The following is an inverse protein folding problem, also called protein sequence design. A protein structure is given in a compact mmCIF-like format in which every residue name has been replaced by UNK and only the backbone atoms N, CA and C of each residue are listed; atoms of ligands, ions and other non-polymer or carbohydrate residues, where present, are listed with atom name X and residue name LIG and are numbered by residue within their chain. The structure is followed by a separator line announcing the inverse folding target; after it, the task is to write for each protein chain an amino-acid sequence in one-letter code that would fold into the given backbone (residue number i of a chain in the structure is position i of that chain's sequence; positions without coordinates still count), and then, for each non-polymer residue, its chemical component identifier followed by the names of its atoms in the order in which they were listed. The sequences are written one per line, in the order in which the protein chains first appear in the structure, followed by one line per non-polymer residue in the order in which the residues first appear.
data_IF_419930534102
#
_entry.id   IF_419930534102
#
_cell.length_a   1.000
_cell.length_b   1.000
_cell.length_c   1.000
_cell.angle_alpha   90.00
_cell.angle_beta   90.00
_cell.angle_gamma   90.00
#
_symmetry.space_group_name_H-M   'P 1'
#
loop_
_entity.id
_entity.type
_entity.pdbx_description
1 polymer ?
#
# COMPACT_ATOMS: atom_id res chain seq x y z
N UNK A 1 61.98 0.49 20.34
CA UNK A 1 61.27 1.41 19.92
C UNK A 1 61.68 1.22 18.23
N UNK A 2 60.32 0.60 17.16
CA UNK A 2 60.77 1.09 15.91
C UNK A 2 59.30 -0.31 14.82
N UNK A 3 58.29 0.22 14.80
CA UNK A 3 56.94 -0.52 14.64
C UNK A 3 57.47 -1.29 13.01
N UNK A 4 56.88 -2.67 13.23
CA UNK A 4 56.61 -3.17 12.03
C UNK A 4 54.89 -2.80 11.63
N UNK A 5 55.15 -2.07 10.84
CA UNK A 5 53.55 -1.70 9.87
C UNK A 5 53.94 -1.73 8.61
N UNK A 6 53.30 -2.61 7.98
CA UNK A 6 53.46 -3.85 6.91
C UNK A 6 53.21 -2.82 5.86
N UNK A 7 53.82 -3.19 4.73
CA UNK A 7 54.20 -2.17 3.62
C UNK A 7 52.84 -1.87 2.74
N UNK A 8 52.29 -0.20 2.94
CA UNK A 8 51.02 0.08 2.36
C UNK A 8 51.22 0.60 0.73
N UNK A 9 52.57 0.42 0.68
CA UNK A 9 52.76 0.99 -0.89
C UNK A 9 51.59 0.23 -2.26
N UNK A 10 51.41 -1.52 -1.69
CA UNK A 10 51.25 -2.07 -2.86
C UNK A 10 49.26 -2.24 -2.62
N UNK A 11 48.64 -1.60 -1.59
CA UNK A 11 47.58 -1.37 -1.95
C UNK A 11 47.11 0.50 -2.66
N UNK A 12 47.74 1.11 -3.17
CA UNK A 12 47.64 1.46 -4.56
C UNK A 12 46.68 1.42 -5.52
N UNK A 13 45.63 1.87 -5.34
CA UNK A 13 44.42 1.53 -6.30
C UNK A 13 44.65 2.24 -7.55
N UNK A 14 44.91 2.34 -8.85
CA UNK A 14 45.21 3.29 -9.78
C UNK A 14 43.94 4.10 -9.65
N UNK A 15 44.02 5.57 -8.97
CA UNK A 15 42.94 6.75 -9.45
C UNK A 15 42.41 6.79 -10.98
N UNK A 16 41.04 6.17 -11.23
CA UNK A 16 40.45 6.47 -12.39
C UNK A 16 39.90 7.48 -12.19
N UNK A 17 40.65 8.62 -12.96
CA UNK A 17 39.84 10.30 -13.26
C UNK A 17 38.46 10.29 -14.19
N UNK A 18 37.57 9.64 -13.63
CA UNK A 18 36.24 9.99 -13.55
C UNK A 18 36.20 11.09 -14.68
N UNK A 19 36.36 11.25 -16.20
CA UNK A 19 35.59 12.74 -16.72
C UNK A 19 34.78 13.03 -16.82
N UNK A 20 34.85 14.58 -15.92
CA UNK A 20 33.97 15.53 -15.31
C UNK A 20 32.28 15.27 -15.92
N UNK A 21 31.45 14.52 -15.69
CA UNK A 21 30.34 14.55 -16.65
C UNK A 21 29.92 15.65 -16.14
N UNK A 22 29.57 16.56 -17.13
CA UNK A 22 29.19 17.97 -17.33
C UNK A 22 27.75 17.54 -17.55
N UNK A 23 27.08 17.63 -16.31
CA UNK A 23 25.57 17.37 -15.94
C UNK A 23 24.97 18.14 -17.16
N UNK A 24 24.16 17.56 -17.92
CA UNK A 24 23.45 19.16 -18.63
C UNK A 24 22.33 19.39 -17.44
N UNK A 25 22.37 20.65 -17.59
CA UNK A 25 20.53 20.75 -16.64
C UNK A 25 19.80 20.05 -16.71
N UNK A 26 19.83 18.50 -15.87
CA UNK A 26 18.80 17.70 -15.76
C UNK A 26 17.41 18.16 -14.82
N UNK A 27 16.77 18.67 -15.92
CA UNK A 27 15.39 19.42 -15.68
C UNK A 27 14.81 17.99 -14.91
N UNK A 28 14.05 18.15 -13.69
CA UNK A 28 13.16 17.13 -13.32
C UNK A 28 12.15 16.88 -14.73
N UNK A 29 12.41 15.69 -15.08
CA UNK A 29 11.07 14.70 -15.99
C UNK A 29 10.12 15.24 -15.05
N UNK A 30 9.40 15.91 -15.70
CA UNK A 30 7.92 16.21 -15.34
C UNK A 30 7.14 15.03 -16.04
N UNK A 31 7.23 13.52 -14.71
CA UNK A 31 6.00 12.98 -14.65
C UNK A 31 4.83 13.46 -15.62
N UNK A 32 5.12 13.02 -16.95
CA UNK A 32 3.98 13.28 -17.82
C UNK A 32 2.39 12.80 -17.12
N UNK A 33 1.78 13.40 -16.45
CA UNK A 33 0.51 13.06 -15.77
C UNK A 33 -0.06 12.06 -16.21
N UNK A 34 0.46 10.90 -15.57
CA UNK A 34 -0.62 9.57 -17.03
C UNK A 34 -2.14 9.51 -15.95
N UNK A 35 -2.69 10.14 -16.42
CA UNK A 35 -3.98 10.06 -16.33
C UNK A 35 -4.75 8.66 -16.86
N UNK A 36 -4.87 8.22 -16.06
CA UNK A 36 -5.66 6.40 -15.89
C UNK A 36 -7.09 6.94 -16.83
N UNK A 37 -7.25 6.29 -18.10
CA UNK A 37 -8.23 6.29 -19.03
C UNK A 37 -9.35 5.49 -17.93
N UNK A 38 -9.84 6.13 -17.08
CA UNK A 38 -10.77 5.20 -16.49
C UNK A 38 -10.63 5.06 -14.77
N UNK A 39 -11.38 4.14 -14.62
CA UNK A 39 -11.45 4.00 -12.92
C UNK A 39 -9.71 3.57 -12.09
N UNK A 40 -9.54 4.02 -11.16
CA UNK A 40 -8.22 3.69 -11.21
C UNK A 40 -8.58 4.10 -9.16
N UNK A 41 -7.18 3.48 -8.62
CA UNK A 41 -7.52 2.91 -6.87
C UNK A 41 -6.50 4.04 -6.46
N UNK A 42 -6.99 5.09 -5.83
CA UNK A 42 -6.27 6.53 -4.78
C UNK A 42 -5.54 6.04 -3.84
N UNK A 43 -4.35 6.17 -4.41
CA UNK A 43 -3.07 6.28 -3.69
C UNK A 43 -3.07 7.12 -1.87
N UNK A 44 -2.46 6.43 -1.23
CA UNK A 44 -1.38 5.65 -0.94
C UNK A 44 -2.37 4.71 -0.16
N UNK A 45 -2.30 3.50 -0.75
CA UNK A 45 -2.05 1.62 0.06
C UNK A 45 -1.37 1.18 0.52
N UNK A 46 -1.29 1.23 1.94
CA UNK A 46 0.09 0.66 2.91
C UNK A 46 -0.23 -0.88 2.53
N UNK A 47 1.07 -1.33 1.02
CA UNK A 47 1.34 -2.78 1.17
C UNK A 47 1.71 -3.76 2.57
N UNK A 48 1.75 -3.07 3.44
CA UNK A 48 1.67 -4.31 4.77
C UNK A 48 0.41 -4.31 5.18
N UNK A 49 -0.55 -3.24 5.23
CA UNK A 49 -2.23 -3.58 4.70
C UNK A 49 -2.63 -4.41 4.23
N UNK A 50 -2.19 -4.01 2.63
CA UNK A 50 -3.05 -5.13 1.63
C UNK A 50 -1.74 -6.52 1.96
N UNK A 51 -0.67 -6.90 1.79
CA UNK A 51 -0.19 -8.06 2.64
C UNK A 51 -1.14 -9.10 3.82
N UNK A 52 -1.30 -8.26 4.76
CA UNK A 52 -2.48 -9.18 5.74
C UNK A 52 -3.59 -9.39 4.77
N UNK A 53 -3.82 -8.69 4.28
CA UNK A 53 -4.98 -9.16 3.66
C UNK A 53 -5.05 -10.23 2.24
N UNK A 54 -3.52 -10.31 1.47
CA UNK A 54 -3.97 -11.63 0.81
C UNK A 54 -3.51 -12.73 0.84
N UNK A 55 -2.85 -12.69 2.53
CA UNK A 55 -2.77 -13.98 3.16
C UNK A 55 -4.09 -14.72 3.98
N UNK A 56 -5.03 -13.83 3.96
CA UNK A 56 -6.22 -14.54 4.28
C UNK A 56 -6.80 -15.55 2.84
N UNK A 57 -7.77 -16.49 4.53
CA UNK A 57 -8.74 -17.49 3.66
C UNK A 57 -9.24 -17.16 2.42
N UNK A 58 -9.31 -17.12 0.98
CA UNK A 58 -10.44 -17.36 0.21
C UNK A 58 -10.22 -15.95 -0.25
N UNK A 59 -10.51 -15.77 -1.94
CA UNK A 59 -10.94 -15.13 -2.94
C UNK A 59 -11.51 -13.53 -3.02
N UNK A 60 -12.56 -13.77 -1.96
CA UNK A 60 -13.42 -12.71 -1.88
C UNK A 60 -13.07 -11.52 -0.66
N UNK A 61 -12.03 -12.64 -0.25
CA UNK A 61 -11.67 -11.05 1.02
C UNK A 61 -10.24 -9.94 0.36
N UNK A 62 -9.48 -10.65 -0.55
CA UNK A 62 -8.52 -9.58 -1.54
C UNK A 62 -9.45 -8.57 -1.91
N UNK A 63 -10.60 -9.13 -2.39
CA UNK A 63 -11.43 -8.53 -3.78
C UNK A 63 -12.54 -7.40 -2.70
N UNK A 64 -12.72 -7.64 -1.58
CA UNK A 64 -13.43 -6.52 -0.58
C UNK A 64 -12.49 -5.87 -0.31
N UNK A 65 -11.35 -5.72 0.24
CA UNK A 65 -10.36 -5.28 0.52
C UNK A 65 -9.84 -4.30 -0.09
N UNK A 66 -9.62 -4.28 -2.05
CA UNK A 66 -9.88 -3.53 -3.10
C UNK A 66 -10.70 -2.62 -2.92
N UNK A 67 -11.90 -3.31 -2.86
CA UNK A 67 -13.42 -2.38 -2.69
C UNK A 67 -13.32 -1.41 -1.60
N UNK A 68 -13.40 -1.71 -0.46
CA UNK A 68 -13.19 -0.34 0.71
C UNK A 68 -12.07 0.45 0.47
N UNK A 69 -10.65 0.28 -0.13
CA UNK A 69 -9.61 0.99 -0.03
C UNK A 69 -10.37 1.83 -1.52
N UNK A 70 -10.87 1.48 -2.70
CA UNK A 70 -11.08 2.33 -3.74
C UNK A 70 -12.58 2.88 -3.09
N UNK A 71 -13.56 2.67 -2.24
CA UNK A 71 -14.35 3.74 -1.68
C UNK A 71 -13.75 4.69 -0.98
N UNK A 72 -12.38 4.17 0.33
CA UNK A 72 -11.98 5.06 0.96
C UNK A 72 -11.27 6.61 0.10
N UNK A 73 -11.01 6.18 -1.39
CA UNK A 73 -10.35 6.68 -2.20
C UNK A 73 -11.36 8.17 -2.77
N UNK A 74 -12.49 7.09 -3.31
CA UNK A 74 -13.56 8.35 -3.21
C UNK A 74 -14.08 9.41 -3.09
N UNK A 75 -13.98 8.61 -1.53
CA UNK A 75 -14.21 9.62 -0.23
C UNK A 75 -13.73 10.67 0.14
N UNK A 76 -12.50 10.42 -0.27
CA UNK A 76 -11.51 10.87 0.86
C UNK A 76 -11.42 10.95 2.26
N UNK A 77 -11.59 9.67 2.31
CA UNK A 77 -12.01 9.37 4.17
C UNK A 77 -11.28 7.81 4.26
N UNK A 78 -11.47 7.44 5.46
CA UNK A 78 -11.16 5.93 6.06
C UNK A 78 -12.12 5.47 7.00
N UNK A 79 -12.91 6.49 7.34
CA UNK A 79 -14.26 6.03 7.89
C UNK A 79 -15.59 5.80 7.69
N UNK A 80 -16.04 4.97 8.25
CA UNK A 80 -17.74 4.78 8.30
C UNK A 80 -17.81 4.63 6.31
N UNK A 81 -17.31 3.55 5.82
CA UNK A 81 -17.26 3.86 4.54
C UNK A 81 -18.58 2.61 4.46
N UNK A 82 -19.49 3.40 3.39
CA UNK A 82 -20.60 2.62 3.09
C UNK A 82 -20.36 0.90 1.66
N UNK A 83 -19.85 0.28 2.00
CA UNK A 83 -19.74 -0.90 1.47
C UNK A 83 -21.45 -1.12 0.63
N UNK A 84 -21.69 -0.66 -0.74
CA UNK A 84 -23.09 -0.82 -1.44
C UNK A 84 -23.01 -2.27 -2.56
N UNK A 85 -23.89 -3.10 -2.32
CA UNK A 85 -23.69 -3.82 -3.43
C UNK A 85 -22.90 -3.45 -4.44
N UNK A 86 -23.32 -2.13 -5.30
CA UNK A 86 -22.91 -1.88 -6.14
C UNK A 86 -21.72 -1.76 -6.38
N UNK A 87 -20.87 -1.15 -5.09
CA UNK A 87 -19.27 -1.24 -5.60
C UNK A 87 -18.57 -2.11 -5.62
N UNK A 88 -19.13 -2.99 -4.65
CA UNK A 88 -18.66 -4.94 -4.30
C UNK A 88 -18.52 -5.46 -5.87
N UNK A 89 -19.89 -5.47 -5.96
CA UNK A 89 -20.25 -5.67 -7.92
C UNK A 89 -19.20 -5.20 -9.05
N UNK A 90 -18.13 -4.13 -8.48
CA UNK A 90 -17.19 -3.81 -9.74
C UNK A 90 -16.08 -4.75 -9.48
N UNK A 91 -16.09 -5.02 -8.24
CA UNK A 91 -14.72 -6.25 -7.91
C UNK A 91 -15.78 -7.67 -7.99
N UNK A 92 -16.33 -8.20 -8.84
CA UNK A 92 -17.26 -9.30 -8.58
C UNK A 92 -17.81 -10.37 -7.91
N UNK A 93 -17.78 -9.11 -6.71
CA UNK A 93 -18.48 -9.85 -5.27
C UNK A 93 -19.72 -9.20 -5.59
N UNK A 94 -20.76 -10.98 -5.64
CA UNK A 94 -21.95 -9.95 -5.52
C UNK A 94 -22.84 -11.13 -5.06
N UNK A 95 -22.02 -12.38 -4.14
CA UNK A 95 -22.55 -12.83 -3.13
C UNK A 95 -22.80 -12.17 -1.92
N UNK A 96 -23.94 -12.20 -1.23
CA UNK A 96 -23.96 -11.89 0.41
C UNK A 96 -22.97 -12.53 1.25
N UNK A 97 -23.30 -13.94 1.05
CA UNK A 97 -22.38 -14.81 2.18
C UNK A 97 -20.63 -14.53 1.93
N UNK A 98 -20.49 -14.42 0.78
CA UNK A 98 -19.25 -14.32 0.30
C UNK A 98 -18.56 -12.71 0.89
N UNK A 99 -19.43 -11.74 1.07
CA UNK A 99 -19.32 -10.31 1.69
C UNK A 99 -19.22 -10.28 2.96
N UNK A 100 -20.21 -11.50 4.20
CA UNK A 100 -20.14 -11.42 4.94
C UNK A 100 -19.07 -11.94 5.26
N UNK A 101 -18.40 -13.31 4.93
CA UNK A 101 -16.98 -14.01 5.22
C UNK A 101 -15.90 -13.44 5.45
N UNK A 102 -15.83 -12.77 3.76
CA UNK A 102 -14.89 -11.54 3.55
C UNK A 102 -14.72 -10.47 4.75
N UNK A 103 -16.03 -9.88 5.01
CA UNK A 103 -16.00 -8.67 6.09
C UNK A 103 -15.43 -8.95 7.47
N UNK A 104 -15.68 -10.52 8.09
CA UNK A 104 -15.44 -11.30 8.88
C UNK A 104 -14.05 -11.48 8.91
N UNK A 105 -13.87 -11.88 8.09
CA UNK A 105 -11.92 -12.06 8.10
C UNK A 105 -10.60 -11.36 8.37
N UNK A 106 -11.58 -9.81 7.45
CA UNK A 106 -10.77 -9.10 7.28
C UNK A 106 -10.80 -8.24 8.98
N UNK A 107 -11.99 -8.13 9.35
CA UNK A 107 -12.57 -7.67 10.62
C UNK A 107 -11.39 -8.38 11.99
N UNK A 108 -11.59 -9.58 11.86
CA UNK A 108 -10.87 -10.36 12.62
C UNK A 108 -9.43 -10.90 12.62
N UNK A 109 -8.86 -10.37 11.02
CA UNK A 109 -7.32 -9.97 11.19
C UNK A 109 -6.95 -8.51 11.53
N UNK A 110 -8.18 -7.96 12.12
CA UNK A 110 -7.89 -6.34 12.54
C UNK A 110 -7.09 -5.59 12.12
N UNK A 111 -7.87 -6.03 10.11
CA UNK A 111 -7.44 -4.19 9.37
C UNK A 111 -8.46 -3.77 8.96
N UNK A 112 -9.91 -3.85 9.45
CA UNK A 112 -11.00 -3.09 9.69
C UNK A 112 -11.85 -2.98 10.97
N UNK A 113 -12.83 -2.11 10.71
CA UNK A 113 -13.97 -2.24 12.03
C UNK A 113 -14.99 -2.29 11.36
N UNK A 114 -15.91 -3.32 11.56
CA UNK A 114 -17.29 -3.23 10.74
C UNK A 114 -18.82 -2.96 11.70
N UNK A 115 -19.09 -1.79 11.73
CA UNK A 115 -20.36 -1.40 12.01
C UNK A 115 -21.97 -2.36 11.21
N UNK A 116 -22.38 -2.94 12.13
CA UNK A 116 -23.01 -3.97 11.14
C UNK A 116 -24.87 -3.03 11.83
N UNK A 117 -25.36 -2.34 11.11
CA UNK A 117 -26.56 -2.30 11.38
C UNK A 117 -28.25 -2.67 10.84
N UNK A 118 -28.98 -3.08 11.32
CA UNK A 118 -30.23 -4.08 11.00
C UNK A 118 -30.57 -3.24 9.44
N UNK A 119 -30.94 -4.19 8.23
CA UNK A 119 -32.05 -3.51 7.04
C UNK A 119 -30.46 -2.82 6.63
N UNK A 120 -29.71 -2.00 7.00
CA UNK A 120 -28.42 -1.79 6.27
C UNK A 120 -27.34 -2.19 5.43
N UNK A 121 -26.66 -1.04 4.65
CA UNK A 121 -25.49 -1.65 4.40
C UNK A 121 -24.34 -1.31 5.46
N UNK A 122 -23.68 -2.01 5.82
CA UNK A 122 -22.60 -2.18 7.04
C UNK A 122 -21.20 -0.92 6.91
N UNK A 123 -21.03 -0.40 7.59
CA UNK A 123 -20.54 0.70 7.68
C UNK A 123 -18.73 0.49 7.92
N UNK A 124 -17.99 0.51 7.29
CA UNK A 124 -16.58 -0.18 7.30
C UNK A 124 -15.56 1.18 7.47
N UNK A 125 -14.69 1.31 8.87
CA UNK A 125 -13.32 1.96 8.97
C UNK A 125 -12.20 1.23 8.56
N UNK A 126 -11.36 1.36 7.59
CA UNK A 126 -10.20 1.12 7.58
C UNK A 126 -9.06 1.42 8.87
N UNK A 127 -8.83 0.29 9.61
CA UNK A 127 -7.92 0.29 10.86
C UNK A 127 -6.40 0.56 10.17
N UNK A 128 -5.16 1.55 10.67
CA UNK A 128 -4.11 1.50 10.54
C UNK A 128 -3.54 0.55 11.01
N UNK A 129 -3.58 -0.44 10.19
CA UNK A 129 -2.61 -1.78 10.71
C UNK A 129 -1.31 -1.80 10.82
N UNK A 130 -0.84 -0.50 11.53
CA UNK A 130 0.50 -0.58 12.14
C UNK A 130 1.35 0.28 11.01
N UNK A 131 1.08 1.30 11.44
CA UNK A 131 2.66 2.20 11.11
C UNK A 131 3.59 1.13 12.09
N UNK A 132 5.01 0.57 11.33
CA UNK A 132 5.70 1.15 12.00
C UNK A 132 5.65 2.24 11.88
N UNK A 133 5.78 3.36 13.37
CA UNK A 133 6.54 4.26 13.17
C UNK A 133 8.38 4.27 13.42
N UNK A 134 8.06 4.29 12.16
CA UNK A 134 10.03 4.65 12.34
C UNK A 134 9.86 5.77 12.52
N UNK A 135 10.43 5.91 13.79
CA UNK A 135 10.87 7.05 14.27
C UNK A 135 12.46 7.71 14.15
N UNK A 136 12.17 8.79 12.97
CA UNK A 136 13.64 9.12 12.46
C UNK A 136 13.84 10.00 13.41
N UNK A 137 14.87 10.08 14.81
CA UNK A 137 16.09 10.57 15.41
C UNK A 137 17.08 11.14 14.66
#
# INVERSE_FOLDING_TARGET
MSDGFLGLGDLRVPQVTVGEQRGAPGGRKRHSSSWVDGEFLRGPVPLSWLGRAFVLPGKNVVLVALAIWFEAGRRDSRERLKLTSAILGRFGVTDRSAKYRALLALEEAGLIRVERRPRANPLVTILDGGETSAVAG
#
